data_IF_757465828748
#
_entry.id   IF_757465828748
#
_cell.length_a   1.000
_cell.length_b   1.000
_cell.length_c   1.000
_cell.angle_alpha   90.00
_cell.angle_beta   90.00
_cell.angle_gamma   90.00
#
_symmetry.space_group_name_H-M   'P 1'
#
loop_
_entity.id
_entity.type
_entity.pdbx_description
1 polymer ?
#
# COMPACT_ATOMS: atom_id res chain seq x y z
N UNK A 1 22.09 1.91 22.28
CA UNK A 1 20.49 2.49 22.20
C UNK A 1 19.89 1.64 20.54
N UNK A 2 21.00 0.17 20.25
CA UNK A 2 20.47 0.04 18.67
C UNK A 2 19.59 -0.89 18.47
N UNK A 3 19.05 -0.80 17.09
CA UNK A 3 18.09 -2.04 16.49
C UNK A 3 16.87 -2.26 17.11
N UNK A 4 15.48 -1.31 16.50
CA UNK A 4 14.53 -2.31 16.35
C UNK A 4 13.90 -1.76 14.61
N UNK A 5 14.99 -1.37 13.57
CA UNK A 5 14.42 -1.12 12.31
C UNK A 5 14.93 -2.45 11.23
N UNK A 6 15.25 -3.22 11.54
CA UNK A 6 15.81 -3.84 10.45
C UNK A 6 15.39 -5.55 10.48
N UNK A 7 14.17 -5.48 10.75
CA UNK A 7 12.81 -6.17 10.55
C UNK A 7 12.85 -6.28 9.00
N UNK A 8 13.04 -7.80 8.79
CA UNK A 8 12.39 -8.18 6.91
C UNK A 8 11.07 -7.63 6.20
N UNK A 9 10.99 -6.62 5.60
CA UNK A 9 9.76 -6.36 5.18
C UNK A 9 9.06 -7.31 3.98
N UNK A 10 7.86 -7.42 5.00
CA UNK A 10 7.03 -8.48 3.82
C UNK A 10 6.54 -7.60 3.05
N UNK A 11 7.23 -7.75 1.32
CA UNK A 11 6.48 -6.82 0.84
C UNK A 11 5.23 -7.08 0.33
N UNK A 12 4.53 -8.14 0.38
CA UNK A 12 3.12 -8.28 0.17
C UNK A 12 2.36 -8.06 1.28
N UNK A 13 2.86 -7.88 2.47
CA UNK A 13 2.17 -7.19 3.48
C UNK A 13 1.91 -6.51 4.31
N UNK A 14 3.44 -5.07 3.63
CA UNK A 14 3.36 -3.48 3.82
C UNK A 14 2.62 -3.01 2.69
N UNK A 15 2.61 -3.70 1.39
CA UNK A 15 2.31 -3.16 0.18
C UNK A 15 0.51 -3.03 0.35
N UNK A 16 0.03 -3.70 1.26
CA UNK A 16 -1.76 -3.46 1.42
C UNK A 16 -1.61 -1.96 2.66
N UNK A 17 -0.70 -1.37 2.87
CA UNK A 17 -0.49 0.07 3.64
C UNK A 17 -0.49 1.38 2.61
N UNK A 18 0.86 0.86 1.53
CA UNK A 18 1.11 1.81 0.53
C UNK A 18 -0.44 1.28 -0.65
N UNK A 19 -0.79 0.26 -0.65
CA UNK A 19 -2.41 0.48 -1.25
C UNK A 19 -1.23 0.00 -3.02
N UNK A 20 -0.67 0.11 -3.22
CA UNK A 20 -0.31 -0.20 -4.98
C UNK A 20 -0.29 -1.50 -4.90
N UNK A 21 -1.26 -1.36 -6.61
CA UNK A 21 -1.70 -3.09 -7.15
C UNK A 21 -0.03 -3.78 -7.10
N UNK A 22 0.06 -5.44 -7.18
CA UNK A 22 0.71 -6.21 -7.37
C UNK A 22 1.82 -5.63 -8.45
N UNK A 23 0.80 -5.25 -9.87
CA UNK A 23 1.48 -4.91 -11.10
C UNK A 23 2.22 -3.89 -11.44
N UNK A 24 2.42 -2.77 -10.57
CA UNK A 24 3.10 -2.06 -9.70
C UNK A 24 4.18 -1.65 -8.81
N UNK A 25 4.24 -2.62 -7.91
CA UNK A 25 5.02 -3.22 -7.21
C UNK A 25 6.16 -4.50 -7.76
N UNK A 26 6.04 -5.02 -8.25
CA UNK A 26 6.66 -5.53 -9.09
C UNK A 26 8.21 -4.85 -9.88
N UNK A 27 7.46 -3.90 -10.79
CA UNK A 27 8.47 -2.93 -11.80
C UNK A 27 9.21 -2.02 -10.24
N UNK A 28 8.25 -2.16 -9.47
CA UNK A 28 9.12 -1.09 -8.58
C UNK A 28 10.45 -1.49 -7.63
N UNK A 29 9.78 -2.90 -7.36
CA UNK A 29 10.68 -3.91 -6.17
C UNK A 29 12.07 -4.15 -7.43
N UNK A 30 11.67 -4.63 -8.37
CA UNK A 30 12.95 -5.15 -9.20
C UNK A 30 13.98 -3.69 -9.80
N UNK A 31 13.72 -2.31 -10.21
CA UNK A 31 14.06 -1.71 -10.01
C UNK A 31 15.01 -0.76 -8.50
N UNK A 32 14.81 -0.73 -7.52
CA UNK A 32 15.43 -1.13 -6.59
C UNK A 32 16.25 -1.79 -6.23
N UNK A 33 16.02 -3.12 -6.44
CA UNK A 33 17.26 -4.32 -6.12
C UNK A 33 18.19 -4.18 -7.48
N UNK A 34 17.87 -3.82 -8.78
CA UNK A 34 18.91 -3.40 -9.64
C UNK A 34 19.65 -2.12 -9.05
N UNK A 35 19.25 -1.02 -8.38
CA UNK A 35 19.99 -0.19 -7.65
C UNK A 35 20.89 -0.58 -6.62
N UNK A 36 20.64 -2.01 -5.83
CA UNK A 36 21.42 -2.59 -4.90
C UNK A 36 20.83 -2.08 -3.41
N UNK A 37 19.92 -1.60 -3.79
CA UNK A 37 19.14 -0.42 -2.37
C UNK A 37 18.09 -1.86 -1.52
N UNK A 38 17.82 -2.86 -2.43
CA UNK A 38 16.81 -4.15 -2.18
C UNK A 38 17.94 -5.38 -2.25
N UNK A 39 17.03 -6.45 -1.68
CA UNK A 39 17.98 -8.10 -1.71
C UNK A 39 16.38 -8.48 -2.15
N UNK A 40 15.81 -9.92 -2.47
CA UNK A 40 15.38 -10.35 -2.18
C UNK A 40 15.25 -12.11 -1.98
N UNK A 41 14.82 -12.39 -1.51
CA UNK A 41 15.10 -14.00 -0.49
C UNK A 41 14.32 -14.42 -0.79
N UNK A 42 13.91 -15.69 -1.59
CA UNK A 42 12.84 -16.73 -0.89
C UNK A 42 12.89 -17.47 0.62
N UNK A 43 11.71 -17.57 1.48
CA UNK A 43 11.61 -17.64 2.69
C UNK A 43 11.78 -19.55 2.22
N UNK A 44 12.82 -20.18 2.83
CA UNK A 44 13.33 -21.47 3.23
C UNK A 44 11.77 -21.96 3.37
N UNK A 45 10.52 -21.77 4.03
CA UNK A 45 9.30 -22.02 5.18
C UNK A 45 8.63 -22.19 4.11
N UNK A 46 8.98 -21.52 3.10
CA UNK A 46 7.38 -21.44 2.02
C UNK A 46 8.05 -20.53 1.00
N UNK A 47 8.64 -21.52 -0.51
CA UNK A 47 8.95 -21.04 -2.03
C UNK A 47 8.36 -20.26 -2.14
N UNK A 48 6.80 -20.20 -1.96
CA UNK A 48 5.71 -19.48 -2.77
C UNK A 48 5.86 -17.32 -1.98
N UNK A 49 6.28 -17.35 -0.88
CA UNK A 49 6.79 -16.04 -0.26
C UNK A 49 8.17 -15.68 -0.55
N UNK A 50 8.58 -14.46 -1.33
CA UNK A 50 9.62 -13.42 -0.79
C UNK A 50 9.77 -12.95 -0.31
N UNK A 51 10.58 -12.35 0.75
CA UNK A 51 11.30 -11.57 1.74
C UNK A 51 12.23 -10.54 0.87
N UNK A 52 11.48 -8.85 1.14
CA UNK A 52 12.55 -8.39 0.59
C UNK A 52 13.19 -7.39 1.40
N UNK A 53 14.16 -7.09 1.80
CA UNK A 53 14.97 -6.43 2.87
C UNK A 53 16.18 -5.50 2.05
N UNK A 54 15.89 -4.45 2.81
CA UNK A 54 16.95 -3.49 2.80
C UNK A 54 18.27 -3.69 2.60
N UNK A 55 19.37 -3.23 1.73
CA UNK A 55 21.10 -3.59 1.56
C UNK A 55 21.69 -2.80 2.79
N UNK A 56 22.69 -2.53 3.14
CA UNK A 56 23.58 -1.71 3.97
C UNK A 56 23.25 -0.71 3.14
N UNK A 57 23.24 -0.13 1.70
CA UNK A 57 22.93 0.64 0.99
C UNK A 57 21.63 1.55 0.52
N UNK A 58 20.72 0.76 0.75
CA UNK A 58 19.12 0.79 0.80
C UNK A 58 19.40 2.09 2.71
N UNK A 59 19.67 0.89 3.33
CA UNK A 59 19.37 1.80 4.98
C UNK A 59 20.50 3.05 4.85
N UNK A 60 21.74 3.13 4.16
CA UNK A 60 22.45 4.56 4.40
C UNK A 60 21.23 5.69 3.79
N UNK A 61 20.53 5.46 2.76
CA UNK A 61 20.29 6.04 1.73
C UNK A 61 19.15 6.41 2.91
N UNK A 62 18.19 5.42 3.26
CA UNK A 62 17.13 5.67 4.04
C UNK A 62 17.05 6.89 5.37
N UNK A 63 18.51 6.63 5.94
CA UNK A 63 19.33 7.28 6.47
C UNK A 63 19.07 8.82 6.35
N UNK A 64 19.33 8.97 5.10
CA UNK A 64 19.99 10.28 4.31
C UNK A 64 19.11 11.36 3.77
N UNK A 65 17.28 10.75 3.94
CA UNK A 65 16.38 11.12 3.30
C UNK A 65 15.13 11.10 4.53
N UNK A 66 15.73 10.55 5.93
CA UNK A 66 14.15 10.87 6.62
C UNK A 66 13.80 12.16 7.16
N UNK A 67 14.52 13.24 6.79
CA UNK A 67 14.33 14.87 7.16
C UNK A 67 13.42 14.61 5.66
N UNK A 68 13.50 14.40 4.53
CA UNK A 68 12.61 14.76 3.36
C UNK A 68 10.69 14.63 3.65
N UNK A 69 10.23 13.84 4.44
CA UNK A 69 8.66 14.10 4.99
C UNK A 69 8.87 15.46 6.35
N UNK A 70 9.62 15.02 6.50
CA UNK A 70 9.60 16.93 7.51
C UNK A 70 9.71 18.16 6.81
N UNK A 71 10.63 18.38 5.45
CA UNK A 71 10.75 19.51 5.11
C UNK A 71 9.77 19.34 4.40
N UNK A 72 8.89 18.69 3.41
CA UNK A 72 7.52 18.78 2.98
C UNK A 72 6.61 19.47 3.73
N UNK A 73 6.56 18.95 4.68
CA UNK A 73 5.58 19.53 5.85
C UNK A 73 5.74 20.72 6.24
N UNK A 74 7.02 20.98 6.13
CA UNK A 74 7.04 22.77 6.81
C UNK A 74 7.25 23.66 5.11
N UNK A 75 8.11 22.88 4.32
CA UNK A 75 7.02 23.62 3.10
C UNK A 75 5.91 24.52 2.82
N UNK A 76 4.75 22.70 3.09
CA UNK A 76 3.67 23.18 3.39
C UNK A 76 2.94 23.68 4.49
N UNK A 77 3.91 24.60 5.42
CA UNK A 77 3.31 24.55 6.71
C UNK A 77 2.10 24.13 7.25
N UNK A 78 2.17 22.74 7.29
CA UNK A 78 1.92 21.76 8.17
C UNK A 78 2.85 20.84 9.19
N UNK A 79 2.44 21.23 10.29
CA UNK A 79 2.17 20.16 11.43
C UNK A 79 2.16 18.90 11.33
N UNK A 80 3.06 17.69 12.30
CA UNK A 80 3.20 16.50 11.99
C UNK A 80 1.85 16.27 12.17
N UNK A 81 1.30 16.11 13.23
CA UNK A 81 -0.30 16.53 13.36
C UNK A 81 -1.45 16.37 12.36
N UNK A 82 -1.23 17.84 11.90
CA UNK A 82 -2.20 17.88 10.70
C UNK A 82 -1.75 17.39 9.28
N UNK A 83 -0.45 16.53 9.33
CA UNK A 83 -0.90 15.80 8.13
C UNK A 83 -0.92 14.30 8.12
N UNK A 84 -0.83 13.50 9.86
CA UNK A 84 -1.24 12.71 9.89
C UNK A 84 -2.72 12.83 9.99
N UNK A 85 -3.47 14.00 10.21
CA UNK A 85 -5.40 14.10 10.31
C UNK A 85 -5.29 13.74 8.51
N UNK A 86 -4.49 14.36 7.59
CA UNK A 86 -4.67 14.36 6.45
C UNK A 86 -4.89 12.80 5.97
N UNK A 87 -3.41 12.68 6.21
CA UNK A 87 -3.54 11.28 5.69
C UNK A 87 -4.68 9.97 6.05
N UNK A 88 -5.03 10.29 7.36
CA UNK A 88 -6.29 9.16 7.80
C UNK A 88 -7.11 9.37 6.67
N UNK A 89 -7.59 10.56 7.11
CA UNK A 89 -8.77 11.33 6.02
C UNK A 89 -9.26 10.90 4.48
N UNK A 90 -7.77 11.00 4.02
CA UNK A 90 -7.39 10.35 2.75
C UNK A 90 -7.45 8.61 2.89
N UNK A 91 -6.81 7.79 3.54
CA UNK A 91 -6.84 6.36 3.53
C UNK A 91 -8.41 6.21 3.58
N UNK A 92 -9.62 6.76 4.89
CA UNK A 92 -10.39 6.29 4.68
C UNK A 92 -11.23 6.54 3.61
N UNK A 93 -11.45 7.66 2.70
CA UNK A 93 -11.90 8.17 1.75
C UNK A 93 -11.04 7.36 0.22
N UNK A 94 -10.26 6.55 0.20
CA UNK A 94 -10.13 5.62 -0.23
C UNK A 94 -10.43 4.42 -0.48
N UNK A 95 -10.56 3.55 1.33
CA UNK A 95 -11.01 2.53 1.32
C UNK A 95 -12.49 2.23 1.30
N UNK A 96 -13.31 3.63 1.33
CA UNK A 96 -14.50 3.89 0.45
C UNK A 96 -15.19 3.48 -0.37
N UNK A 97 -14.41 4.56 -1.33
CA UNK A 97 -14.29 4.12 -2.88
C UNK A 97 -13.28 2.89 -3.77
N UNK A 98 -12.94 2.13 -3.26
CA UNK A 98 -12.33 1.14 -3.63
C UNK A 98 -13.26 -0.38 -3.11
N UNK A 99 -13.74 0.07 -1.71
CA UNK A 99 -15.34 -0.83 -1.41
C UNK A 99 -16.32 -0.65 -2.54
N UNK A 100 -16.04 -1.60 -3.79
CA UNK A 100 -17.09 -1.97 -4.46
C UNK A 100 -18.59 -2.21 -3.63
N UNK A 101 -19.44 -0.98 -4.04
CA UNK A 101 -20.59 -1.28 -2.97
C UNK A 101 -21.25 -2.43 -3.39
N UNK A 102 -21.47 -3.27 -2.06
CA UNK A 102 -22.55 -4.70 -2.56
C UNK A 102 -23.64 -4.72 -3.24
N UNK A 103 -24.12 -4.56 -3.91
CA UNK A 103 -25.32 -5.10 -4.58
C UNK A 103 -26.51 -3.86 -4.99
N UNK A 104 -25.78 -3.03 -5.66
CA UNK A 104 -26.86 -1.72 -6.44
C UNK A 104 -27.08 -2.20 -7.47
N UNK A 105 -27.47 -3.11 -7.99
CA UNK A 105 -27.92 -3.39 -9.40
C UNK A 105 -28.34 -4.70 -10.09
N UNK A 106 -29.17 -5.24 -9.10
CA UNK A 106 -30.15 -5.48 -9.32
C UNK A 106 -31.39 -5.20 -9.05
N UNK A 107 -32.12 -4.74 -10.29
CA UNK A 107 -33.35 -4.33 -11.08
C UNK A 107 -33.97 -5.62 -10.90
N UNK A 108 -35.11 -5.89 -10.39
CA UNK A 108 -36.05 -7.13 -10.67
C UNK A 108 -36.21 -6.86 -12.26
N UNK A 109 -35.57 -8.37 -12.87
CA UNK A 109 -36.06 -8.19 -14.35
C UNK A 109 -37.83 -8.87 -14.00
N UNK A 110 -38.47 -8.22 -14.82
CA UNK A 110 -39.74 -8.80 -15.10
C UNK A 110 -40.67 -9.45 -14.39
N UNK A 111 -41.77 -8.76 -14.08
CA UNK A 111 -43.23 -8.94 -13.40
C UNK A 111 -43.91 -8.18 -14.85
N UNK A 112 -44.56 -9.11 -15.97
CA UNK A 112 -45.33 -8.20 -17.27
C UNK A 112 -46.26 -8.39 -16.30
N UNK A 113 -47.56 -7.44 -16.22
CA UNK A 113 -49.02 -7.86 -16.11
C UNK A 113 -49.69 -8.74 -17.49
N UNK A 114 -49.48 -9.95 -16.99
CA UNK A 114 -50.51 -10.72 -17.94
C UNK A 114 -51.90 -11.03 -17.29
N UNK A 115 -52.66 -10.08 -16.97
CA UNK A 115 -54.38 -10.60 -16.68
C UNK A 115 -54.69 -12.15 -16.96
N UNK A 116 -55.41 -12.94 -16.72
CA UNK A 116 -57.10 -12.83 -16.94
C UNK A 116 -57.70 -14.51 -16.44
N UNK A 117 -59.17 -14.05 -15.71
CA UNK A 117 -59.98 -14.90 -15.27
C UNK A 117 -60.11 -14.94 -13.86
N UNK A 118 -61.34 -14.74 -13.12
CA UNK A 118 -62.31 -15.25 -13.62
C UNK A 118 -63.38 -14.06 -12.22
#
# INVERSE_FOLDING_TARGET
MAGEHDRPVHALEEAADVRLDYGTLTPLIKRLETHGLLKRQRRADDERAVEVALTPEGAALRRRISNVPVAIGDAMGLTPEEIRTAQDLLRRLTANATRRPADATRRPAGAEPSGTAS
#
